data_IF_792990422053
#
_entry.id   IF_792990422053
#
_cell.length_a   1.000
_cell.length_b   1.000
_cell.length_c   1.000
_cell.angle_alpha   90.00
_cell.angle_beta   90.00
_cell.angle_gamma   90.00
#
_symmetry.space_group_name_H-M   'P 1'
#
loop_
_entity.id
_entity.type
_entity.pdbx_description
1 polymer ?
#
# COMPACT_ATOMS: atom_id res chain seq x y z
N UNK A 1 9.00 -19.47 19.98
CA UNK A 1 9.37 -18.21 19.66
C UNK A 1 8.54 -17.44 19.86
N UNK A 2 8.45 -16.53 21.10
CA UNK A 2 7.14 -15.53 21.36
C UNK A 2 7.30 -14.35 20.08
N UNK A 3 6.84 -13.80 19.41
CA UNK A 3 6.99 -13.02 18.54
C UNK A 3 6.30 -11.74 18.76
N UNK A 4 7.31 -10.69 19.68
CA UNK A 4 7.62 -9.78 19.94
C UNK A 4 6.78 -8.65 18.73
N UNK A 5 5.66 -8.10 19.02
CA UNK A 5 5.06 -7.09 18.53
C UNK A 5 5.67 -5.74 17.89
N UNK A 6 6.58 -5.39 18.94
CA UNK A 6 7.04 -4.69 18.90
C UNK A 6 7.65 -4.48 17.45
N UNK A 7 8.40 -5.09 17.20
CA UNK A 7 9.02 -5.10 15.65
C UNK A 7 8.19 -4.94 14.72
N UNK A 8 7.03 -5.62 14.39
CA UNK A 8 5.73 -5.55 13.23
C UNK A 8 5.19 -4.45 13.64
N UNK A 9 5.75 -3.72 11.80
CA UNK A 9 5.01 -2.22 11.59
C UNK A 9 3.81 -2.41 11.15
N UNK A 10 2.75 -2.39 11.46
CA UNK A 10 1.60 -2.06 10.74
C UNK A 10 0.98 -1.06 10.19
N UNK A 11 0.78 -1.24 8.60
CA UNK A 11 0.36 -0.24 7.68
C UNK A 11 -0.93 -0.22 7.87
N UNK A 12 -1.85 0.80 7.77
CA UNK A 12 -3.40 1.33 7.93
C UNK A 12 -3.64 1.15 6.38
N UNK A 13 -3.98 0.30 5.62
CA UNK A 13 -3.89 0.89 3.90
C UNK A 13 -5.22 2.43 3.88
N UNK A 14 -6.06 2.20 4.55
CA UNK A 14 -7.06 3.08 4.31
C UNK A 14 -6.26 4.78 4.72
N UNK A 15 -5.40 4.60 5.69
CA UNK A 15 -4.92 5.85 5.66
C UNK A 15 -3.77 5.88 4.82
N UNK A 16 -2.92 5.14 4.44
CA UNK A 16 -1.75 5.37 3.05
C UNK A 16 -2.58 5.77 1.81
N UNK A 17 -3.73 4.99 1.50
CA UNK A 17 -4.32 5.38 0.22
C UNK A 17 -5.16 6.58 0.29
N UNK A 18 -5.44 7.61 1.42
CA UNK A 18 -5.77 8.52 1.91
C UNK A 18 -4.54 9.65 0.80
N UNK A 19 -3.79 9.79 1.40
CA UNK A 19 -2.35 10.46 0.68
C UNK A 19 -2.32 10.05 -0.48
N UNK A 20 -2.84 9.31 -1.40
CA UNK A 20 -2.35 8.89 -2.49
C UNK A 20 -3.89 9.83 -3.19
N UNK A 21 -3.16 11.22 -3.96
CA UNK A 21 -4.39 11.82 -4.92
C UNK A 21 -4.12 11.36 -6.35
N UNK A 22 -3.41 10.74 -6.96
CA UNK A 22 -3.26 9.98 -8.26
C UNK A 22 -3.79 9.18 -8.73
N UNK A 23 -4.85 9.11 -9.44
CA UNK A 23 -4.96 7.38 -10.17
C UNK A 23 -3.78 6.90 -11.00
N UNK A 24 -3.59 5.58 -10.39
CA UNK A 24 -2.55 4.96 -11.93
C UNK A 24 -1.65 5.10 -11.40
N UNK A 25 -1.07 5.52 -9.96
CA UNK A 25 0.27 5.95 -9.63
C UNK A 25 0.73 5.11 -8.21
N UNK A 26 0.90 4.01 -8.55
CA UNK A 26 0.95 3.23 -7.36
C UNK A 26 2.09 3.53 -5.86
N UNK A 27 1.89 3.64 -5.21
CA UNK A 27 2.98 3.73 -4.16
C UNK A 27 3.41 2.75 -3.38
N UNK A 28 4.99 2.59 -3.23
CA UNK A 28 5.35 1.83 -1.73
C UNK A 28 4.71 1.36 -0.52
N UNK A 29 3.98 0.76 0.15
CA UNK A 29 3.67 0.81 1.32
C UNK A 29 4.62 -0.15 2.57
N UNK A 30 5.18 -0.97 1.66
CA UNK A 30 5.90 -1.72 2.25
C UNK A 30 7.07 -2.65 1.64
N UNK A 31 7.82 -3.35 1.87
CA UNK A 31 8.98 -4.40 1.40
C UNK A 31 9.50 -5.43 2.04
N UNK A 32 9.40 -6.69 1.15
CA UNK A 32 9.59 -7.84 1.71
C UNK A 32 10.26 -8.31 1.03
N UNK A 33 11.80 -8.86 1.31
CA UNK A 33 12.52 -9.39 0.66
C UNK A 33 12.98 -8.60 -0.48
N UNK A 34 12.94 -8.88 -1.69
CA UNK A 34 13.45 -8.64 -2.81
C UNK A 34 12.04 -7.94 -3.38
N UNK A 35 10.65 -8.02 -2.41
CA UNK A 35 9.58 -7.94 -3.22
C UNK A 35 8.84 -6.02 -2.55
N UNK A 36 7.98 -5.55 -3.64
CA UNK A 36 7.41 -4.37 -3.25
C UNK A 36 5.81 -4.54 -2.58
N UNK A 37 5.51 -3.66 -1.68
CA UNK A 37 3.89 -4.18 -1.48
C UNK A 37 3.46 -2.31 -1.78
N UNK A 38 2.80 -2.57 -2.64
CA UNK A 38 2.05 -1.18 -3.73
C UNK A 38 0.51 -0.86 -3.64
N UNK A 39 0.48 0.24 -2.56
CA UNK A 39 -0.67 0.74 -2.86
C UNK A 39 -1.15 1.47 -4.33
N UNK A 40 -2.66 1.62 -5.04
CA UNK A 40 -2.90 2.37 -6.23
C UNK A 40 -4.41 2.65 -5.92
N UNK A 41 -4.74 4.10 -6.21
CA UNK A 41 -6.46 3.94 -6.81
C UNK A 41 -6.60 3.85 -7.90
N UNK A 42 -7.45 2.82 -8.29
CA UNK A 42 -7.85 2.89 -9.96
C UNK A 42 -9.19 3.25 -10.07
N UNK A 43 -8.83 4.13 -11.12
CA UNK A 43 -10.33 4.63 -11.92
C UNK A 43 -10.51 3.85 -12.90
N UNK A 44 -11.92 3.08 -12.85
CA UNK A 44 -12.70 3.22 -14.13
C UNK A 44 -12.35 3.88 -15.38
N UNK A 45 -12.08 3.20 -16.36
CA UNK A 45 -12.42 4.02 -17.89
C UNK A 45 -13.83 3.50 -18.15
N UNK A 46 -14.83 4.18 -17.70
CA UNK A 46 -15.80 4.20 -18.69
C UNK A 46 -15.90 3.88 -19.81
N UNK A 47 -15.95 3.30 -20.75
CA UNK A 47 -15.47 2.34 -21.89
C UNK A 47 -16.27 3.84 -23.27
N UNK A 48 -15.14 3.88 -23.76
CA UNK A 48 -15.39 4.42 -25.76
C UNK A 48 -15.72 3.41 -26.30
#
# INVERSE_FOLDING_TARGET
>A
MKTDSSQIKVVNTKEKLDLINKYWDPKIVGEMNDDKVQLVKIKNQEKI
#
